data_IF_647354041757
#
_entry.id   IF_647354041757
#
_cell.length_a   1.000
_cell.length_b   1.000
_cell.length_c   1.000
_cell.angle_alpha   90.00
_cell.angle_beta   90.00
_cell.angle_gamma   90.00
#
_symmetry.space_group_name_H-M   'P 1'
#
loop_
_entity.id
_entity.type
_entity.pdbx_description
1 polymer ?
#
# COMPACT_ATOMS: atom_id res chain seq x y z
N UNK A 1 72.49 -8.65 13.64
CA UNK A 1 72.37 -9.50 12.44
C UNK A 1 70.77 -10.06 12.40
N UNK A 2 70.12 -9.36 11.78
CA UNK A 2 68.70 -9.58 11.30
C UNK A 2 68.45 -9.50 9.88
N UNK A 3 68.15 -10.31 8.74
CA UNK A 3 67.50 -10.04 7.66
C UNK A 3 66.10 -9.62 7.33
N UNK A 4 65.97 -7.98 6.70
CA UNK A 4 64.82 -7.95 6.47
C UNK A 4 64.13 -8.73 5.42
N UNK A 5 62.86 -9.09 5.36
CA UNK A 5 61.88 -9.58 4.66
C UNK A 5 61.02 -8.77 4.18
N UNK A 6 61.04 -8.54 2.68
CA UNK A 6 60.36 -7.46 1.79
C UNK A 6 59.03 -8.27 1.46
N UNK A 7 58.17 -7.68 2.29
CA UNK A 7 56.93 -7.60 1.75
C UNK A 7 56.28 -7.13 0.75
N UNK A 8 56.02 -7.77 -0.41
CA UNK A 8 55.60 -7.06 -1.59
C UNK A 8 54.23 -7.27 -1.73
N UNK A 9 53.46 -5.84 -1.40
CA UNK A 9 52.47 -5.40 -1.53
C UNK A 9 51.82 -5.21 -2.97
N UNK A 10 51.10 -6.88 -2.94
CA UNK A 10 50.47 -6.83 -4.30
C UNK A 10 49.14 -5.88 -4.04
N UNK A 11 49.27 -5.04 -4.85
CA UNK A 11 47.84 -4.11 -5.20
C UNK A 11 46.83 -4.35 -6.27
N UNK A 12 46.40 -5.00 -6.00
CA UNK A 12 45.23 -5.50 -6.54
C UNK A 12 44.14 -4.49 -6.85
N UNK A 13 44.53 -3.71 -8.51
CA UNK A 13 43.54 -2.43 -8.53
C UNK A 13 42.19 -3.57 -9.14
N UNK A 14 40.93 -3.61 -8.08
CA UNK A 14 39.88 -3.64 -8.32
C UNK A 14 38.80 -2.52 -8.98
N UNK A 15 39.11 -2.76 -10.30
CA UNK A 15 38.58 -1.91 -11.43
C UNK A 15 36.72 -2.35 -11.32
N UNK A 16 36.39 -1.42 -10.46
CA UNK A 16 34.46 -1.48 -9.89
C UNK A 16 33.79 -1.16 -11.94
N UNK A 17 34.07 -1.87 -12.56
CA UNK A 17 33.25 -1.70 -13.77
C UNK A 17 31.77 -1.32 -13.30
N UNK A 18 31.10 0.06 -13.44
CA UNK A 18 29.98 0.50 -12.99
C UNK A 18 29.43 0.08 -14.32
N UNK A 19 28.79 -1.32 -14.50
CA UNK A 19 27.98 -1.12 -15.69
C UNK A 19 26.59 -1.20 -14.84
N UNK A 20 26.28 0.19 -15.36
CA UNK A 20 24.72 0.81 -15.10
C UNK A 20 24.04 0.12 -16.13
N UNK A 21 23.90 -1.30 -15.94
CA UNK A 21 22.18 -1.58 -16.60
C UNK A 21 21.44 -0.82 -15.74
N UNK A 22 20.70 -0.31 -16.38
CA UNK A 22 19.16 0.12 -16.43
C UNK A 22 18.66 -1.28 -15.65
N UNK A 23 18.46 -1.92 -15.02
CA UNK A 23 17.90 -2.73 -14.94
C UNK A 23 16.01 -2.26 -14.31
N UNK A 24 15.69 -2.54 -15.08
CA UNK A 24 13.43 -2.31 -14.96
C UNK A 24 13.60 -3.04 -13.89
N UNK A 25 12.83 -2.32 -12.84
CA UNK A 25 12.68 -3.40 -11.63
C UNK A 25 11.79 -4.71 -12.14
N UNK A 26 12.91 -5.94 -11.48
CA UNK A 26 12.36 -6.98 -11.96
C UNK A 26 10.73 -7.35 -11.23
N UNK A 27 9.88 -7.76 -12.01
CA UNK A 27 8.56 -8.10 -11.66
C UNK A 27 8.52 -9.17 -10.34
N UNK A 28 7.69 -9.13 -9.28
CA UNK A 28 7.94 -9.89 -8.56
C UNK A 28 7.07 -11.28 -8.44
N UNK A 29 7.87 -11.95 -7.36
CA UNK A 29 6.83 -13.62 -7.58
C UNK A 29 5.77 -13.46 -7.43
N UNK A 30 4.60 -14.58 -7.45
CA UNK A 30 3.07 -14.94 -6.75
C UNK A 30 3.43 -14.46 -5.64
N UNK A 31 4.10 -15.19 -5.14
CA UNK A 31 4.32 -15.60 -3.43
C UNK A 31 4.50 -14.17 -2.89
N UNK A 32 5.84 -13.15 -3.41
CA UNK A 32 6.19 -11.95 -2.71
C UNK A 32 4.54 -11.20 -2.83
N UNK A 33 3.85 -11.31 -4.13
CA UNK A 33 3.11 -10.41 -4.16
C UNK A 33 1.89 -10.38 -3.60
N UNK A 34 1.45 -12.09 -3.37
CA UNK A 34 0.57 -12.08 -2.15
C UNK A 34 0.53 -11.57 -0.87
N UNK A 35 2.42 -11.77 -0.47
CA UNK A 35 2.85 -11.12 0.84
C UNK A 35 2.03 -9.38 1.01
N UNK A 36 2.78 -9.07 0.13
CA UNK A 36 2.70 -7.48 -0.31
C UNK A 36 0.88 -7.25 -0.34
N UNK A 37 -0.14 -7.54 -1.00
CA UNK A 37 -1.24 -7.75 -0.89
C UNK A 37 -1.62 -8.14 0.92
N UNK A 38 -2.01 -8.97 1.18
CA UNK A 38 -1.81 -9.35 2.38
C UNK A 38 -1.78 -8.45 3.38
N UNK A 39 -0.45 -7.90 3.78
CA UNK A 39 0.20 -6.45 4.70
C UNK A 39 -1.08 -5.14 4.18
N UNK A 40 -0.66 -5.52 2.69
CA UNK A 40 -1.23 -4.27 2.62
C UNK A 40 -2.56 -3.74 2.89
N UNK A 41 -3.86 -4.61 2.80
CA UNK A 41 -5.57 -4.86 3.25
C UNK A 41 -5.07 -5.08 5.03
N UNK A 42 -4.46 -6.00 5.12
CA UNK A 42 -4.66 -5.63 7.05
C UNK A 42 -4.39 -4.59 7.41
N UNK A 43 -3.25 -3.83 6.72
CA UNK A 43 -3.44 -2.53 7.48
C UNK A 43 -4.52 -1.22 7.18
N UNK A 44 -5.08 -1.44 6.50
CA UNK A 44 -6.66 -0.90 6.17
C UNK A 44 -7.63 -1.89 6.95
N UNK A 45 -7.65 -2.83 6.68
CA UNK A 45 -9.08 -3.78 7.95
C UNK A 45 -8.52 -2.87 9.28
N UNK A 46 -7.10 -2.67 9.58
CA UNK A 46 -6.89 -2.62 11.34
C UNK A 46 -7.71 -1.10 11.26
N UNK A 47 -7.12 -0.46 10.47
CA UNK A 47 -7.57 1.16 10.97
C UNK A 47 -8.89 1.77 10.55
N UNK A 48 -9.58 0.34 9.32
CA UNK A 48 -11.14 0.71 9.45
C UNK A 48 -11.94 -0.08 10.73
N UNK A 49 -11.20 -1.28 11.21
CA UNK A 49 -11.92 -1.54 12.55
C UNK A 49 -11.98 -0.47 13.09
N UNK A 50 -10.46 0.37 13.87
CA UNK A 50 -10.60 1.35 14.16
C UNK A 50 -11.60 2.43 14.51
N UNK A 51 -11.66 2.82 13.24
CA UNK A 51 -12.94 3.60 13.07
C UNK A 51 -14.30 3.41 13.18
N UNK A 52 -14.42 2.09 13.29
CA UNK A 52 -15.69 1.24 13.85
C UNK A 52 -16.22 1.10 14.80
N UNK A 53 -15.17 1.02 16.21
CA UNK A 53 -14.84 1.46 17.42
C UNK A 53 -14.62 2.57 18.09
N UNK A 54 -15.14 3.66 17.49
CA UNK A 54 -14.80 4.93 18.32
C UNK A 54 -15.81 5.40 18.85
N UNK A 55 -16.01 5.86 19.93
CA UNK A 55 -16.76 6.42 21.17
C UNK A 55 -16.88 7.63 21.28
N UNK A 56 -15.60 8.13 21.31
CA UNK A 56 -15.38 10.03 21.55
C UNK A 56 -15.38 10.60 20.40
N UNK A 57 -15.15 12.14 19.87
CA UNK A 57 -14.87 13.03 19.14
C UNK A 57 -13.67 12.97 18.80
N UNK A 58 -12.38 13.13 19.55
CA UNK A 58 -11.46 13.47 19.68
C UNK A 58 -11.13 11.97 18.47
N UNK A 59 -11.00 10.67 19.23
CA UNK A 59 -10.63 9.68 18.74
C UNK A 59 -11.35 9.09 17.04
N UNK A 60 -12.30 9.87 17.07
CA UNK A 60 -12.79 9.66 15.15
C UNK A 60 -12.17 10.15 14.67
N UNK A 61 -11.18 11.66 15.15
CA UNK A 61 -10.36 12.05 14.29
C UNK A 61 -9.21 11.56 14.09
N UNK A 62 -8.68 10.97 14.98
CA UNK A 62 -7.61 10.12 14.90
C UNK A 62 -7.58 8.63 13.96
N UNK A 63 -8.84 8.28 14.54
CA UNK A 63 -9.30 7.12 13.55
C UNK A 63 -9.37 7.28 11.87
N UNK A 64 -10.54 8.49 11.58
CA UNK A 64 -10.43 9.24 10.15
C UNK A 64 -8.97 8.96 9.27
N UNK A 65 -8.20 9.53 10.51
CA UNK A 65 -6.94 10.26 9.54
C UNK A 65 -5.75 8.91 9.51
N UNK A 66 -6.01 8.09 10.49
CA UNK A 66 -5.66 6.50 10.14
C UNK A 66 -5.68 6.01 8.95
N UNK A 67 -6.77 5.86 8.92
CA UNK A 67 -7.86 5.64 8.09
C UNK A 67 -6.95 5.51 6.40
N UNK A 68 -7.50 7.10 6.56
CA UNK A 68 -6.87 7.81 5.13
C UNK A 68 -5.01 7.47 4.68
N UNK A 69 -3.98 7.42 5.99
CA UNK A 69 -2.91 7.15 6.06
C UNK A 69 -2.98 5.63 5.34
N UNK A 70 -3.13 4.48 6.50
CA UNK A 70 -3.69 3.13 5.70
C UNK A 70 -3.72 3.22 4.50
N UNK A 71 -4.75 3.89 3.80
CA UNK A 71 -5.36 4.09 2.13
C UNK A 71 -3.81 4.40 1.29
N UNK A 72 -3.47 5.36 1.69
CA UNK A 72 -2.48 6.25 0.93
C UNK A 72 -1.44 5.41 1.06
N UNK A 73 -1.33 4.92 1.86
CA UNK A 73 0.13 4.17 2.19
C UNK A 73 0.13 3.01 1.60
N UNK A 74 -0.98 2.33 0.93
CA UNK A 74 -1.19 1.21 0.85
C UNK A 74 -1.74 1.47 -1.25
N UNK A 75 -2.01 2.45 -1.45
CA UNK A 75 -2.40 2.72 -2.99
C UNK A 75 -0.40 3.17 -3.55
N UNK A 76 0.63 3.97 -2.44
CA UNK A 76 1.83 4.19 -2.73
C UNK A 76 2.63 2.54 -2.94
N UNK A 77 1.96 1.50 -2.30
CA UNK A 77 2.57 0.01 -1.95
C UNK A 77 2.41 -0.68 -2.97
N UNK A 78 0.97 -0.23 -3.94
CA UNK A 78 0.38 -1.20 -5.15
C UNK A 78 1.23 -0.42 -6.44
N UNK A 79 1.36 1.03 -6.48
CA UNK A 79 1.67 1.84 -7.28
C UNK A 79 3.23 1.53 -7.47
N UNK A 80 3.96 1.22 -6.61
CA UNK A 80 5.69 1.06 -5.87
C UNK A 80 5.78 -0.38 -6.75
N UNK A 81 4.88 -1.56 -6.85
CA UNK A 81 5.43 -2.84 -7.45
C UNK A 81 5.00 -3.07 -8.52
N UNK A 82 5.88 -4.11 -9.17
CA UNK A 82 5.93 -4.81 -9.74
C UNK A 82 4.98 -5.87 -10.46
N UNK A 83 3.90 -5.76 -10.17
CA UNK A 83 2.98 -7.45 -10.17
C UNK A 83 3.67 -7.95 -11.43
N UNK A 84 2.97 -9.79 -11.25
CA UNK A 84 3.19 -10.40 -12.15
C UNK A 84 2.44 -9.81 -13.63
N UNK A 85 2.70 -10.70 -14.49
CA UNK A 85 1.57 -9.86 -15.90
C UNK A 85 0.03 -9.90 -15.75
N UNK A 86 -0.55 -10.87 -15.57
CA UNK A 86 -1.77 -10.99 -15.07
C UNK A 86 -2.16 -10.09 -14.06
N UNK A 87 -1.37 -9.38 -13.47
CA UNK A 87 -2.69 -9.02 -12.14
C UNK A 87 -2.22 -7.82 -12.16
N UNK A 88 -1.06 -7.12 -13.44
CA UNK A 88 -1.27 -5.43 -13.36
C UNK A 88 -2.34 -5.06 -13.52
N UNK A 89 -3.28 -4.92 -14.29
CA UNK A 89 -4.82 -4.48 -14.47
C UNK A 89 -5.39 -4.16 -13.12
N UNK A 90 -5.45 -5.40 -12.11
CA UNK A 90 -6.38 -5.16 -10.91
C UNK A 90 -5.56 -4.75 -10.13
N UNK A 91 -4.47 -5.01 -10.33
CA UNK A 91 -3.42 -4.03 -8.83
C UNK A 91 -3.76 -2.78 -9.25
N UNK A 92 -3.35 -2.09 -10.23
CA UNK A 92 -3.88 -0.72 -10.88
C UNK A 92 -4.91 -0.45 -10.30
N UNK A 93 -6.27 -1.01 -10.67
CA UNK A 93 -7.59 -0.79 -9.82
C UNK A 93 -7.17 -0.38 -8.69
N UNK A 94 -6.80 -1.48 -7.93
CA UNK A 94 -6.75 -1.54 -6.45
C UNK A 94 -6.39 -0.22 -5.94
N UNK A 95 -5.01 -0.01 -6.15
CA UNK A 95 -4.20 1.26 -6.04
C UNK A 95 -5.28 2.47 -5.80
N UNK A 96 -5.76 2.24 -7.55
CA UNK A 96 -6.45 4.09 -7.62
C UNK A 96 -7.61 4.01 -6.41
N UNK A 97 -8.58 2.51 -6.57
CA UNK A 97 -9.56 2.91 -5.76
C UNK A 97 -9.14 3.23 -3.78
N UNK A 98 -7.58 2.89 -3.69
CA UNK A 98 -7.31 3.29 -2.07
C UNK A 98 -6.99 5.10 -2.24
N UNK A 99 -6.63 5.32 -3.53
CA UNK A 99 -6.16 6.50 -3.33
C UNK A 99 -7.81 7.52 -3.35
N UNK A 100 -8.51 7.18 -4.19
CA UNK A 100 -9.96 7.87 -4.28
C UNK A 100 -10.49 7.45 -2.84
N UNK A 101 -10.59 6.43 -2.04
CA UNK A 101 -11.26 6.37 -0.74
C UNK A 101 -10.48 7.24 0.26
N UNK A 102 -9.30 7.65 0.08
CA UNK A 102 -8.24 8.54 0.98
C UNK A 102 -9.24 10.16 0.80
N UNK A 103 -9.06 9.91 -0.53
CA UNK A 103 -9.77 11.40 -1.19
C UNK A 103 -11.13 11.72 -0.48
N UNK A 104 -12.10 10.87 -0.60
CA UNK A 104 -13.23 10.58 0.02
C UNK A 104 -13.66 11.02 1.23
N UNK A 105 -12.64 10.56 1.99
CA UNK A 105 -12.48 10.91 3.86
C UNK A 105 -11.41 12.15 3.65
N UNK A 106 -11.54 13.14 2.78
CA UNK A 106 -11.46 14.82 3.13
C UNK A 106 -12.89 14.73 3.45
N UNK A 107 -14.03 14.78 2.57
CA UNK A 107 -15.25 15.16 3.07
C UNK A 107 -15.65 14.49 4.47
N UNK A 108 -15.53 13.61 4.76
CA UNK A 108 -15.67 13.30 6.04
C UNK A 108 -15.08 14.38 7.45
N UNK A 109 -14.00 14.35 6.71
CA UNK A 109 -12.98 15.23 7.75
C UNK A 109 -13.57 16.93 7.59
N UNK A 110 -14.03 17.98 6.75
CA UNK A 110 -14.87 18.42 6.24
C UNK A 110 -16.00 18.68 7.54
N UNK A 111 -17.17 17.69 7.02
CA UNK A 111 -18.20 17.41 7.79
C UNK A 111 -17.82 17.49 9.15
N UNK A 112 -16.88 16.95 9.53
CA UNK A 112 -16.58 17.00 11.14
C UNK A 112 -16.20 18.61 11.40
N UNK A 113 -15.85 19.22 10.77
CA UNK A 113 -15.81 20.63 11.46
C UNK A 113 -17.42 21.21 11.70
N UNK A 114 -18.15 20.65 11.59
CA UNK A 114 -19.37 21.13 11.09
C UNK A 114 -19.93 20.12 12.42
N UNK A 115 -20.16 18.97 12.20
CA UNK A 115 -20.55 18.35 13.49
C UNK A 115 -20.17 16.80 13.18
N UNK A 116 -20.25 16.06 14.04
CA UNK A 116 -19.80 14.38 14.29
C UNK A 116 -20.98 13.72 13.60
N UNK A 117 -22.34 14.30 13.09
CA UNK A 117 -23.68 13.61 12.88
C UNK A 117 -23.08 13.96 11.31
N UNK A 118 -22.87 14.39 10.74
CA UNK A 118 -22.98 14.81 9.63
C UNK A 118 -21.31 14.37 8.83
N UNK A 119 -20.33 13.90 9.51
CA UNK A 119 -19.07 13.47 9.45
C UNK A 119 -19.66 11.86 9.48
N UNK A 120 -20.66 10.90 10.53
CA UNK A 120 -20.84 9.67 10.20
C UNK A 120 -21.85 9.95 9.00
N UNK A 121 -22.52 10.65 8.62
CA UNK A 121 -23.25 10.59 7.29
C UNK A 121 -22.60 10.60 6.08
N UNK A 122 -21.48 11.32 6.00
CA UNK A 122 -20.64 11.36 4.78
C UNK A 122 -19.63 10.52 5.21
N UNK A 123 -19.49 9.39 6.03
CA UNK A 123 -18.84 8.36 6.35
C UNK A 123 -19.52 7.05 6.04
N UNK A 124 -21.07 6.90 5.77
CA UNK A 124 -22.20 6.53 5.61
C UNK A 124 -22.30 5.97 3.77
N UNK A 125 -21.89 7.17 3.07
CA UNK A 125 -21.69 7.18 2.08
C UNK A 125 -20.64 6.52 1.30
N UNK A 126 -19.66 6.77 1.86
CA UNK A 126 -18.47 5.96 1.42
C UNK A 126 -18.31 4.61 0.89
N UNK A 127 -19.02 3.85 1.50
CA UNK A 127 -19.58 1.97 1.31
C UNK A 127 -20.20 2.04 -0.17
N UNK A 128 -20.97 3.25 -0.67
CA UNK A 128 -21.54 3.65 -1.50
C UNK A 128 -21.01 4.20 -3.20
N UNK A 129 -19.80 4.29 -2.86
CA UNK A 129 -18.62 5.08 -3.58
C UNK A 129 -18.31 4.28 -4.88
N UNK A 130 -18.03 4.21 -6.24
CA UNK A 130 -17.47 3.85 -7.15
C UNK A 130 -16.16 3.28 -7.09
N UNK A 131 -15.48 3.84 -5.94
CA UNK A 131 -14.02 3.18 -5.16
C UNK A 131 -14.30 1.84 -4.62
N UNK A 132 -15.08 1.92 -3.63
CA UNK A 132 -15.30 0.57 -3.16
C UNK A 132 -16.04 -0.44 -4.14
N UNK A 133 -16.76 0.04 -5.21
CA UNK A 133 -17.10 -1.11 -6.13
C UNK A 133 -15.88 -1.87 -6.67
N UNK A 134 -14.89 -0.52 -7.55
CA UNK A 134 -13.97 -1.03 -8.41
C UNK A 134 -12.71 -1.85 -7.41
N UNK A 135 -12.57 -1.07 -6.57
CA UNK A 135 -11.54 -1.98 -4.98
C UNK A 135 -11.84 -3.56 -5.19
N UNK A 136 -13.55 -3.46 -5.33
CA UNK A 136 -14.18 -4.98 -4.42
C UNK A 136 -13.78 -5.78 -6.43
N UNK A 137 -14.37 -5.18 -7.24
CA UNK A 137 -14.20 -5.64 -8.13
C UNK A 137 -12.97 -6.49 -8.74
N UNK A 138 -11.58 -5.30 -8.52
CA UNK A 138 -9.92 -5.65 -8.54
C UNK A 138 -9.72 -6.78 -7.66
N UNK A 139 -10.63 -6.87 -6.08
CA UNK A 139 -10.01 -8.17 -5.64
C UNK A 139 -10.40 -9.67 -6.31
N UNK A 140 -11.92 -9.57 -6.75
CA UNK A 140 -12.37 -10.62 -7.19
C UNK A 140 -11.45 -11.01 -7.87
N UNK A 141 -11.32 -10.09 -9.13
CA UNK A 141 -10.54 -10.45 -10.32
C UNK A 141 -9.20 -11.03 -9.70
N UNK A 142 -7.90 -10.26 -8.46
CA UNK A 142 -6.82 -10.99 -7.99
C UNK A 142 -7.37 -12.55 -7.79
N UNK A 143 -8.82 -12.96 -6.87
CA UNK A 143 -8.72 -14.44 -6.50
C UNK A 143 -8.92 -15.04 -7.47
N UNK A 144 -9.57 -14.59 -8.74
CA UNK A 144 -10.00 -15.48 -10.08
C UNK A 144 -8.82 -15.68 -10.81
N UNK A 145 -7.42 -15.21 -10.83
CA UNK A 145 -5.97 -15.24 -10.60
C UNK A 145 -5.33 -16.22 -9.94
N UNK A 146 -6.28 -16.35 -8.52
CA UNK A 146 -5.48 -17.23 -7.70
C UNK A 146 -4.43 -16.15 -6.70
N UNK A 147 -4.34 -15.07 -6.47
CA UNK A 147 -4.02 -14.14 -5.57
C UNK A 147 -4.99 -13.79 -4.18
N UNK A 148 -4.92 -14.71 -3.37
CA UNK A 148 -5.58 -14.56 -1.92
C UNK A 148 -5.54 -13.08 -1.50
N UNK A 149 -6.58 -11.86 -2.02
CA UNK A 149 -6.23 -10.67 -1.89
C UNK A 149 -7.57 -10.19 -0.99
N UNK A 150 -8.64 -11.48 -0.38
CA UNK A 150 -9.46 -11.20 0.09
C UNK A 150 -8.84 -10.49 1.58
N UNK A 151 -7.93 -10.58 2.11
CA UNK A 151 -7.12 -9.69 3.25
C UNK A 151 -7.24 -8.03 2.68
N UNK A 152 -7.17 -7.89 1.44
CA UNK A 152 -7.20 -6.20 0.99
C UNK A 152 -8.36 -5.54 0.88
N UNK A 153 -9.34 -6.27 1.34
CA UNK A 153 -10.76 -5.66 0.61
C UNK A 153 -10.77 -4.32 1.59
N UNK A 154 -11.87 -3.80 0.77
CA UNK A 154 -11.83 -1.91 1.83
C UNK A 154 -12.97 -2.23 2.77
#
# INVERSE_FOLDING_TARGET
MIPARLFTVCLAALVFALAGCGSSPKAVTKAEYQTQLAKTGQAVTLAGQQLGKVVTISDFNGAVTDLQKALRDGEKKLDGVKPPANARAANKRLARAFGDLADALEAVKEARKVSIVKARQELGKLGKTDAIKEGRAAIQELNQLGYAADAAAP
#
